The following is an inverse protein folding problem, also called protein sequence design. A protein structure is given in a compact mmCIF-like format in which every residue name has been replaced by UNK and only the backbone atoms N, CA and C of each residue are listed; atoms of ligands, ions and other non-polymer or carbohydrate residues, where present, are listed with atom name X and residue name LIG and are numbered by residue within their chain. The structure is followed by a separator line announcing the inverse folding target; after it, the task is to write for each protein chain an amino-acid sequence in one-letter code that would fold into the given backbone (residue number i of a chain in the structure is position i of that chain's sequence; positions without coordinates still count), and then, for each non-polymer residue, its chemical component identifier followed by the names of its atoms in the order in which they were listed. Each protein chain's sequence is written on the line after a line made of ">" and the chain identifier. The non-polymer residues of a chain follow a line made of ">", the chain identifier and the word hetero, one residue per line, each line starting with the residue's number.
data_IF_927880529501
#
_entry.id   IF_927880529501
#
_cell.length_a   1.000
_cell.length_b   1.000
_cell.length_c   1.000
_cell.angle_alpha   90.00
_cell.angle_beta   90.00
_cell.angle_gamma   90.00
#
_symmetry.space_group_name_H-M   'P 1'
#
loop_
_entity.id
_entity.type
_entity.pdbx_description
1 polymer ?
#
# COMPACT_ATOMS: atom_id res chain seq x y z
N UNK A 1 21.44 -4.74 42.06
CA UNK A 1 22.15 -5.33 41.31
C UNK A 1 20.55 -6.47 40.73
N UNK A 2 20.41 -5.98 39.32
CA UNK A 2 19.04 -6.66 38.95
C UNK A 2 19.98 -7.92 38.10
N UNK A 3 20.07 -9.25 38.42
CA UNK A 3 20.30 -10.59 37.85
C UNK A 3 19.14 -10.67 36.76
N UNK A 4 18.83 -10.57 35.72
CA UNK A 4 18.06 -10.83 34.69
C UNK A 4 18.13 -12.39 34.07
N UNK A 5 16.91 -12.88 33.93
CA UNK A 5 17.35 -13.86 33.68
C UNK A 5 18.00 -14.25 31.93
N UNK A 6 18.66 -15.69 31.79
CA UNK A 6 18.95 -15.48 30.90
C UNK A 6 17.93 -15.91 29.20
N UNK A 7 18.53 -14.89 28.51
CA UNK A 7 17.39 -14.22 26.85
C UNK A 7 16.52 -12.96 27.77
N UNK A 8 16.92 -12.56 28.51
CA UNK A 8 16.13 -10.85 28.39
C UNK A 8 16.29 -9.98 27.50
N UNK A 9 15.78 -10.01 26.94
CA UNK A 9 15.60 -9.10 25.79
C UNK A 9 15.80 -9.64 24.37
N UNK A 10 16.12 -10.89 24.64
CA UNK A 10 16.94 -11.98 23.48
C UNK A 10 15.59 -11.92 22.33
N UNK A 11 15.85 -11.28 21.27
CA UNK A 11 14.63 -10.89 20.11
C UNK A 11 14.72 -11.95 19.46
N UNK A 12 12.99 -12.90 19.43
CA UNK A 12 11.65 -13.92 19.50
C UNK A 12 11.57 -14.09 17.72
N UNK A 13 13.00 -14.09 17.32
CA UNK A 13 12.68 -13.27 15.69
C UNK A 13 11.85 -14.60 14.92
N UNK A 14 12.23 -15.60 15.34
CA UNK A 14 11.14 -17.01 14.87
C UNK A 14 9.70 -17.33 15.26
N UNK A 15 9.64 -16.56 16.01
CA UNK A 15 8.07 -16.44 16.77
C UNK A 15 7.22 -15.12 16.08
N UNK A 16 8.12 -13.76 15.83
CA UNK A 16 7.66 -13.05 14.98
C UNK A 16 7.56 -13.37 13.65
N UNK A 17 8.14 -13.82 12.78
CA UNK A 17 8.12 -14.62 11.52
C UNK A 17 6.70 -15.48 11.48
N UNK A 18 6.67 -16.40 12.49
CA UNK A 18 5.23 -17.15 13.00
C UNK A 18 4.17 -16.74 12.79
N UNK A 19 3.75 -15.84 13.54
CA UNK A 19 2.71 -14.50 13.66
C UNK A 19 2.85 -13.52 12.58
N UNK A 20 3.70 -13.22 11.81
CA UNK A 20 3.59 -12.57 10.66
C UNK A 20 2.71 -13.43 9.42
N UNK A 21 3.02 -14.68 9.19
CA UNK A 21 2.65 -15.32 8.59
C UNK A 21 1.72 -16.01 8.23
N UNK A 22 0.97 -16.01 10.31
CA UNK A 22 -0.25 -16.49 10.88
C UNK A 22 -1.55 -15.48 10.39
N UNK A 23 -0.54 -14.15 10.70
CA UNK A 23 -1.68 -12.71 10.22
C UNK A 23 -1.77 -13.03 8.90
N UNK A 24 -0.80 -12.89 7.85
CA UNK A 24 -0.75 -12.34 6.47
C UNK A 24 -1.90 -13.63 5.80
N UNK A 25 -1.82 -15.21 6.16
CA UNK A 25 -2.68 -15.93 5.96
C UNK A 25 -4.21 -15.60 6.12
N UNK A 26 -4.58 -15.07 6.99
CA UNK A 26 -5.73 -14.64 7.67
C UNK A 26 -6.34 -13.44 6.96
N UNK A 27 -5.76 -12.33 7.03
CA UNK A 27 -6.11 -11.61 6.53
C UNK A 27 -5.95 -11.75 4.64
N UNK A 28 -5.48 -12.73 3.89
CA UNK A 28 -4.99 -12.86 2.58
C UNK A 28 -6.27 -12.36 1.62
N UNK A 29 -7.70 -12.50 2.15
CA UNK A 29 -8.67 -12.04 1.39
C UNK A 29 -9.43 -10.58 1.07
N UNK A 30 -8.85 -10.05 2.26
CA UNK A 30 -8.99 -8.52 2.16
C UNK A 30 -8.08 -7.34 1.83
N UNK A 31 -6.39 -8.23 1.94
CA UNK A 31 -5.78 -7.83 1.61
C UNK A 31 -5.40 -7.75 -0.11
N UNK A 32 -5.85 -8.73 -0.02
CA UNK A 32 -6.31 -8.94 -2.35
C UNK A 32 -7.26 -8.32 -2.32
N UNK A 33 -8.70 -8.21 -1.71
CA UNK A 33 -9.26 -6.79 -2.15
C UNK A 33 -9.32 -5.46 -2.30
N UNK A 34 -7.88 -5.36 -1.13
CA UNK A 34 -7.14 -4.17 -1.14
C UNK A 34 -6.69 -3.65 -2.23
N UNK A 35 -6.41 -4.71 -2.63
CA UNK A 35 -5.23 -4.00 -4.06
C UNK A 35 -6.25 -4.56 -5.42
N UNK A 36 -7.45 -4.34 -5.78
CA UNK A 36 -8.51 -5.09 -6.85
C UNK A 36 -8.28 -3.32 -7.08
N UNK A 37 -8.35 -2.67 -6.89
CA UNK A 37 -7.72 -0.64 -7.22
C UNK A 37 -7.10 0.12 -6.92
N UNK A 38 -5.29 -0.61 -6.43
CA UNK A 38 -4.63 0.00 -5.51
C UNK A 38 -4.35 1.61 -6.20
N UNK A 39 -4.45 2.81 -4.89
CA UNK A 39 -3.90 3.68 -5.51
C UNK A 39 -2.27 4.06 -5.92
N UNK A 40 -1.76 3.20 -5.43
CA UNK A 40 -0.10 2.83 -5.82
C UNK A 40 -0.01 2.52 -7.65
N UNK A 41 -0.62 1.96 -8.12
CA UNK A 41 -0.76 1.47 -9.15
C UNK A 41 -1.42 2.43 -10.34
N UNK A 42 -2.55 3.12 -9.74
CA UNK A 42 -3.53 4.60 -10.48
C UNK A 42 -1.71 5.73 -10.44
N UNK A 43 -1.11 5.38 -9.40
CA UNK A 43 0.02 6.48 -9.83
C UNK A 43 1.16 5.85 -10.41
N UNK A 44 1.23 5.08 -11.08
CA UNK A 44 2.10 4.03 -11.74
C UNK A 44 3.19 3.61 -11.12
N UNK A 45 3.43 3.49 -9.66
CA UNK A 45 4.26 2.78 -8.38
C UNK A 45 4.25 1.51 -8.43
N UNK A 46 3.57 0.69 -8.15
CA UNK A 46 3.40 -0.31 -8.19
C UNK A 46 2.04 -1.26 -9.73
N UNK A 47 2.63 -2.80 -10.04
CA UNK A 47 1.83 -3.27 -10.86
C UNK A 47 0.71 -4.10 -9.91
N UNK A 48 -0.52 -3.94 -9.92
CA UNK A 48 -1.63 -4.35 -9.07
C UNK A 48 -1.71 -5.64 -9.06
N UNK A 49 -1.25 -6.85 -10.35
CA UNK A 49 -1.36 -8.04 -10.93
C UNK A 49 0.22 -8.44 -9.95
N UNK A 50 1.09 -8.28 -9.93
CA UNK A 50 2.18 -8.35 -9.41
C UNK A 50 2.36 -8.66 -7.93
N UNK A 51 1.39 -7.46 -7.37
CA UNK A 51 1.42 -7.52 -6.05
C UNK A 51 0.43 -8.29 -5.44
N UNK A 52 -0.42 -8.36 -6.05
CA UNK A 52 -1.53 -9.64 -5.83
C UNK A 52 -1.23 -10.98 -6.06
N UNK A 53 -0.40 -11.55 -6.95
CA UNK A 53 -0.07 -12.50 -7.49
C UNK A 53 1.54 -12.74 -5.89
N UNK A 54 2.16 -11.83 -5.40
CA UNK A 54 2.65 -11.87 -3.90
C UNK A 54 2.10 -12.15 -2.93
N UNK A 55 0.78 -11.28 -2.37
CA UNK A 55 0.55 -11.90 -1.75
C UNK A 55 -0.19 -13.20 -1.26
N UNK A 56 -0.83 -13.35 -2.64
CA UNK A 56 -1.01 -14.71 -2.79
C UNK A 56 0.40 -16.03 -2.64
N UNK A 57 1.25 -15.63 -3.24
CA UNK A 57 1.95 -16.72 -2.68
C UNK A 57 2.83 -16.60 -1.45
N UNK A 58 2.83 -15.49 -0.82
CA UNK A 58 3.12 -15.02 0.80
C UNK A 58 2.16 -16.10 1.69
N UNK A 59 0.70 -16.12 1.19
CA UNK A 59 -0.11 -16.60 1.84
C UNK A 59 0.07 -18.34 1.47
N UNK A 60 0.83 -18.96 0.75
CA UNK A 60 0.67 -20.12 0.51
C UNK A 60 2.01 -20.56 1.55
N UNK A 61 2.78 -19.49 1.95
CA UNK A 61 3.69 -19.45 2.62
C UNK A 61 5.11 -19.46 1.99
N UNK A 62 5.18 -18.98 0.56
CA UNK A 62 6.35 -18.85 -0.42
C UNK A 62 7.72 -18.06 0.46
N UNK A 63 9.14 -18.43 0.22
CA UNK A 63 9.98 -17.42 0.46
C UNK A 63 10.06 -16.26 0.16
N UNK A 64 9.64 -15.41 0.50
CA UNK A 64 9.78 -14.37 0.10
C UNK A 64 9.50 -12.82 0.66
N UNK A 65 10.61 -11.61 0.49
CA UNK A 65 10.32 -10.78 1.54
C UNK A 65 9.30 -9.95 2.07
N UNK A 66 9.05 -10.23 3.07
CA UNK A 66 7.31 -9.91 3.79
C UNK A 66 7.49 -8.25 4.27
N UNK A 67 8.34 -8.04 4.35
CA UNK A 67 8.44 -6.82 5.13
C UNK A 67 8.19 -5.59 3.95
N UNK A 68 8.82 -6.22 2.32
CA UNK A 68 8.65 -5.07 1.54
C UNK A 68 7.22 -5.04 0.79
N UNK A 69 6.57 -6.83 1.56
CA UNK A 69 4.92 -6.16 1.37
C UNK A 69 4.18 -5.62 2.25
N UNK A 70 4.88 -5.48 3.30
CA UNK A 70 4.13 -4.55 5.09
C UNK A 70 4.24 -3.23 4.69
N UNK A 71 5.68 -2.77 3.84
CA UNK A 71 5.67 -1.87 3.57
C UNK A 71 4.45 -1.42 2.24
N UNK A 72 4.04 -2.02 1.51
CA UNK A 72 3.23 -1.71 0.22
C UNK A 72 1.84 -1.92 1.10
N UNK A 73 1.39 -2.05 2.11
CA UNK A 73 0.18 -2.56 2.30
C UNK A 73 0.40 -1.51 3.54
N UNK A 74 0.87 -0.84 3.83
CA UNK A 74 1.04 -0.17 5.06
C UNK A 74 0.57 1.47 4.26
N UNK A 75 1.88 1.70 3.20
CA UNK A 75 1.38 3.11 2.69
C UNK A 75 0.05 3.13 1.62
N UNK A 76 -0.13 1.99 0.83
CA UNK A 76 -1.66 1.80 0.31
C UNK A 76 -2.89 2.16 1.57
N UNK A 77 -2.27 1.70 2.60
CA UNK A 77 -4.04 1.70 3.82
C UNK A 77 -3.67 3.15 4.23
N UNK A 78 -2.66 4.12 4.40
CA UNK A 78 -2.23 5.61 4.73
C UNK A 78 -3.10 6.12 3.55
N UNK A 79 -2.82 5.75 2.18
CA UNK A 79 -2.79 6.40 1.31
C UNK A 79 -4.64 6.68 1.19
N UNK A 80 -5.32 5.73 1.31
CA UNK A 80 -7.06 5.28 1.72
C UNK A 80 -7.18 6.05 2.63
N UNK A 81 -6.77 6.08 3.65
CA UNK A 81 -6.93 7.05 4.84
C UNK A 81 -7.26 8.57 5.06
N UNK A 82 -5.62 8.92 3.65
CA UNK A 82 -5.58 10.29 3.84
C UNK A 82 -6.74 10.83 3.25
N UNK A 83 -6.47 10.00 1.71
CA UNK A 83 -8.05 10.19 1.15
C UNK A 83 -9.43 10.17 1.64
N UNK A 84 -9.54 9.32 2.42
CA UNK A 84 -10.56 9.16 3.48
C UNK A 84 -11.32 10.13 4.26
N UNK A 85 -9.93 10.66 4.74
CA UNK A 85 -9.85 12.00 6.31
C UNK A 85 -10.04 12.84 4.99
N UNK A 86 -11.07 13.45 5.20
CA UNK A 86 -11.12 15.31 5.12
C UNK A 86 -10.43 16.31 5.97
N UNK A 87 -9.36 16.45 5.66
CA UNK A 87 -8.26 17.62 5.99
C UNK A 87 -7.20 16.67 7.40
N UNK A 88 -6.32 16.79 6.90
CA UNK A 88 -5.30 16.20 8.13
C UNK A 88 -4.53 17.35 8.42
N UNK A 89 -4.01 17.63 9.30
CA UNK A 89 -2.91 18.35 10.34
C UNK A 89 -1.90 19.12 9.34
N UNK A 90 -1.36 18.29 8.15
CA UNK A 90 -0.26 18.06 7.22
C UNK A 90 -1.20 18.65 6.08
N UNK A 91 -2.32 19.18 5.77
CA UNK A 91 -2.62 19.64 4.68
C UNK A 91 -3.76 20.96 5.04
N UNK A 92 -3.88 20.77 6.42
CA UNK A 92 -5.25 21.93 6.84
C UNK A 92 -6.66 21.50 6.57
N UNK A 93 -7.52 21.95 7.63
CA UNK A 93 -8.73 21.64 7.60
C UNK A 93 -9.60 22.47 6.89
N UNK A 94 -8.82 23.31 5.44
CA UNK A 94 -9.51 24.34 5.27
C UNK A 94 -9.10 24.56 3.76
N UNK A 95 -8.30 23.19 3.12
CA UNK A 95 -7.65 23.06 1.73
C UNK A 95 -8.47 22.95 1.02
N UNK A 96 -8.83 23.82 -0.33
CA UNK A 96 -10.27 23.40 -1.16
C UNK A 96 -10.25 22.30 -2.08
N UNK A 97 -11.27 21.83 -2.38
CA UNK A 97 -11.32 20.46 -2.94
C UNK A 97 -10.55 21.16 -4.84
N UNK A 98 -9.07 20.33 -5.08
CA UNK A 98 -8.39 20.67 -5.87
C UNK A 98 -8.36 19.41 -6.45
N UNK A 99 -9.08 18.91 -7.27
CA UNK A 99 -8.95 17.34 -7.69
C UNK A 99 -7.30 17.44 -8.42
N UNK A 100 -6.73 16.42 -8.77
CA UNK A 100 -5.57 16.77 -9.73
C UNK A 100 -6.71 16.23 -10.95
N UNK A 101 -6.49 16.88 -11.77
CA UNK A 101 -7.89 16.39 -12.96
C UNK A 101 -8.75 17.56 -12.82
N UNK A 102 -8.84 18.67 -13.10
CA UNK A 102 -10.19 19.45 -13.73
C UNK A 102 -9.90 19.82 -15.16
N UNK A 103 -9.26 19.79 -16.20
CA UNK A 103 -9.14 20.52 -17.31
C UNK A 103 -9.29 19.26 -18.69
N UNK A 104 -10.28 19.13 -19.53
CA UNK A 104 -10.36 18.48 -20.29
C UNK A 104 -8.93 18.35 -21.64
N UNK A 105 -8.42 17.20 -21.65
CA UNK A 105 -7.72 16.90 -22.72
C UNK A 105 -8.51 17.53 -24.02
N UNK A 106 -9.11 18.66 -24.21
CA UNK A 106 -9.27 19.02 -26.09
C UNK A 106 -8.52 18.33 -26.66
N UNK A 107 -8.93 17.08 -27.57
CA UNK A 107 -7.18 17.34 -28.71
C UNK A 107 -7.67 18.31 -29.58
N UNK A 108 -6.19 18.91 -29.66
CA UNK A 108 -5.94 19.90 -30.72
C UNK A 108 -6.47 20.11 -32.00
N UNK A 109 -7.28 20.37 -32.66
CA UNK A 109 -7.58 20.48 -33.39
C UNK A 109 -6.55 20.55 -35.02
N UNK A 110 -6.12 20.27 -35.53
CA UNK A 110 -5.25 20.69 -36.03
C UNK A 110 -5.78 21.09 -37.74
N UNK A 111 -5.74 22.22 -37.45
CA UNK A 111 -5.76 23.53 -38.68
C UNK A 111 -4.91 22.81 -39.99
N UNK A 112 -5.42 22.39 -40.77
CA UNK A 112 -4.98 22.77 -42.26
C UNK A 112 -5.67 23.49 -43.07
N UNK A 113 -4.37 24.67 -43.22
CA UNK A 113 -4.90 25.49 -44.14
C UNK A 113 -4.60 24.61 -45.68
N UNK A 114 -5.56 25.06 -46.77
CA UNK A 114 -5.63 24.65 -47.94
C UNK A 114 -5.85 25.76 -48.30
N UNK A 115 -4.78 25.61 -49.97
CA UNK A 115 -4.95 26.68 -51.11
C UNK A 115 -3.60 27.79 -50.49
#
# INVERSE_FOLDING_TARGET
>A
MHDLPAGWGAPSHAYQAASQRAGLRTAASELLALFDAPLLADAGLVEARVVRKAIRAASQGEPLPLDGLADLVSTELWLRRLISRRGTCWTGSAAPRQRAVASGVLPAAQERPAL
#
